data_IF_803973999109
#
_entry.id   IF_803973999109
#
_cell.length_a   1.000
_cell.length_b   1.000
_cell.length_c   1.000
_cell.angle_alpha   90.00
_cell.angle_beta   90.00
_cell.angle_gamma   90.00
#
_symmetry.space_group_name_H-M   'P 1'
#
loop_
_entity.id
_entity.type
_entity.pdbx_description
1 polymer ?
#
# COMPACT_ATOMS: atom_id res chain seq x y z
N UNK A 1 6.55 -6.84 -14.34
CA UNK A 1 5.76 -7.12 -13.11
C UNK A 1 6.41 -7.83 -12.28
N UNK A 2 6.55 -9.15 -13.02
CA UNK A 2 7.12 -10.15 -11.90
C UNK A 2 8.74 -9.68 -11.16
N UNK A 3 9.97 -9.52 -11.90
CA UNK A 3 10.93 -8.61 -11.59
C UNK A 3 10.56 -7.89 -10.65
N UNK A 4 9.53 -6.64 -10.68
CA UNK A 4 9.44 -5.84 -9.98
C UNK A 4 9.02 -6.19 -8.22
N UNK A 5 7.99 -6.95 -8.40
CA UNK A 5 7.72 -7.44 -7.48
C UNK A 5 8.52 -8.47 -6.66
N UNK A 6 9.17 -9.26 -7.22
CA UNK A 6 10.58 -9.74 -6.79
C UNK A 6 11.70 -9.05 -5.95
N UNK A 7 11.65 -8.07 -6.62
CA UNK A 7 12.85 -7.35 -5.97
C UNK A 7 12.30 -6.09 -4.66
N UNK A 8 11.14 -6.05 -5.06
CA UNK A 8 10.42 -5.63 -3.42
C UNK A 8 9.68 -6.35 -2.38
N UNK A 9 9.84 -7.69 -2.38
CA UNK A 9 9.62 -9.03 -1.97
C UNK A 9 11.33 -9.04 -1.28
N UNK A 10 12.41 -8.29 -1.79
CA UNK A 10 13.72 -9.01 -1.48
C UNK A 10 14.56 -7.39 -1.05
N UNK A 11 13.51 -6.41 -0.83
CA UNK A 11 13.57 -5.30 -0.49
C UNK A 11 13.64 -5.13 1.17
N UNK A 12 14.46 -4.11 1.87
CA UNK A 12 14.67 -4.48 3.08
C UNK A 12 13.00 -3.01 3.24
N UNK A 13 11.98 -3.43 4.24
CA UNK A 13 11.24 -2.44 4.24
C UNK A 13 11.30 -1.95 5.93
N UNK A 14 10.78 -1.33 6.10
CA UNK A 14 10.22 -0.43 7.67
C UNK A 14 9.01 -1.32 8.14
N UNK A 15 9.30 -2.10 9.30
CA UNK A 15 8.55 -2.95 10.04
C UNK A 15 8.09 -1.97 11.46
N UNK A 16 6.27 -1.81 11.12
CA UNK A 16 5.94 -0.58 11.71
C UNK A 16 5.79 -1.15 13.67
N UNK A 17 5.69 -0.32 14.30
CA UNK A 17 5.34 -1.13 15.28
C UNK A 17 4.10 -1.37 16.44
N UNK A 18 3.49 -2.20 17.16
CA UNK A 18 2.47 -2.88 17.17
C UNK A 18 1.63 -1.30 17.74
N UNK A 19 0.12 -1.74 17.61
CA UNK A 19 -0.37 -0.70 17.86
C UNK A 19 -0.56 0.44 19.30
N UNK A 20 -0.20 1.10 19.04
CA UNK A 20 -0.14 2.39 20.37
C UNK A 20 -1.45 2.76 20.95
N UNK A 21 -1.47 3.41 21.91
CA UNK A 21 -2.68 3.68 23.26
C UNK A 21 -3.55 4.74 22.05
N UNK A 22 -2.95 5.60 21.57
CA UNK A 22 -3.29 6.30 20.61
C UNK A 22 -3.81 5.59 19.48
N UNK A 23 -3.46 4.95 18.92
CA UNK A 23 -3.83 4.48 18.01
C UNK A 23 -5.37 3.46 18.46
N UNK A 24 -5.61 3.37 19.21
CA UNK A 24 -6.72 2.56 19.80
C UNK A 24 -7.85 3.66 20.20
N UNK A 25 -7.37 5.05 20.75
CA UNK A 25 -8.30 5.95 20.60
C UNK A 25 -8.49 6.39 19.66
N UNK A 26 -7.88 6.89 18.35
CA UNK A 26 -8.09 7.27 17.59
C UNK A 26 -9.46 6.01 16.89
N UNK A 27 -9.22 4.86 17.07
CA UNK A 27 -10.23 3.70 16.46
C UNK A 27 -11.26 3.97 17.01
N UNK A 28 -11.29 3.96 18.33
CA UNK A 28 -12.59 4.35 19.50
C UNK A 28 -13.51 5.47 19.10
N UNK A 29 -13.01 6.46 18.49
CA UNK A 29 -13.18 7.42 18.34
C UNK A 29 -14.06 7.41 16.91
N UNK A 30 -14.06 6.70 16.40
CA UNK A 30 -14.88 6.03 14.99
C UNK A 30 -16.80 6.66 15.26
N UNK A 31 -17.62 7.03 14.44
CA UNK A 31 -18.56 7.37 14.72
C UNK A 31 -19.65 5.86 14.68
N UNK A 32 -18.89 5.38 13.67
CA UNK A 32 -19.85 4.10 13.19
C UNK A 32 -18.72 2.73 13.51
N UNK A 33 -20.01 1.92 13.60
CA UNK A 33 -19.49 0.17 13.75
C UNK A 33 -19.07 -0.15 12.25
N UNK A 34 -17.65 -0.79 13.03
CA UNK A 34 -17.23 -1.55 11.34
C UNK A 34 -17.73 -2.86 11.28
N UNK A 35 -17.78 -2.89 9.56
CA UNK A 35 -18.68 -4.29 9.27
C UNK A 35 -17.40 -5.23 9.66
N UNK A 36 -17.64 -6.50 9.54
CA UNK A 36 -16.55 -7.96 9.95
C UNK A 36 -15.72 -7.70 8.56
N UNK A 37 -16.19 -7.26 7.42
CA UNK A 37 -14.92 -7.35 6.12
C UNK A 37 -13.80 -6.22 6.23
N UNK A 38 -14.43 -4.49 7.08
CA UNK A 38 -13.77 -3.41 7.12
C UNK A 38 -12.85 -4.01 7.96
N UNK A 39 -13.10 -4.42 9.21
CA UNK A 39 -12.38 -4.99 10.17
C UNK A 39 -11.40 -5.88 10.35
N UNK A 40 -11.63 -7.49 9.26
CA UNK A 40 -10.27 -7.85 8.58
C UNK A 40 -9.52 -7.00 8.05
N UNK A 41 -9.93 -6.80 7.22
CA UNK A 41 -9.14 -5.42 6.20
C UNK A 41 -8.11 -4.31 7.25
N UNK A 42 -8.29 -3.85 7.76
CA UNK A 42 -7.71 -3.31 9.02
C UNK A 42 -6.83 -3.64 9.42
N UNK A 43 -6.96 -5.31 10.38
CA UNK A 43 -5.99 -6.48 10.73
C UNK A 43 -4.97 -6.48 9.86
N UNK A 44 -5.76 -7.06 8.48
CA UNK A 44 -4.78 -7.39 7.61
C UNK A 44 -3.60 -6.60 7.24
N UNK A 45 -3.82 -5.09 7.03
CA UNK A 45 -2.96 -3.93 6.82
C UNK A 45 -1.93 -3.37 7.38
N UNK A 46 -2.36 -3.24 9.18
CA UNK A 46 -1.74 -3.47 10.18
C UNK A 46 -0.82 -4.60 10.49
N UNK A 47 -1.35 -5.86 10.37
CA UNK A 47 -0.21 -6.73 10.05
C UNK A 47 0.56 -6.74 8.59
N UNK A 48 0.35 -6.58 7.76
CA UNK A 48 1.33 -6.06 6.44
C UNK A 48 2.48 -4.99 7.12
N UNK A 49 2.19 -4.02 7.23
CA UNK A 49 2.80 -2.75 7.82
C UNK A 49 4.28 -3.21 9.07
N UNK A 50 3.53 -4.20 10.00
CA UNK A 50 4.95 -4.86 10.90
C UNK A 50 5.51 -5.80 10.52
N UNK A 51 5.40 -6.52 9.26
CA UNK A 51 6.60 -7.07 8.56
C UNK A 51 8.09 -6.71 7.92
N UNK A 52 8.83 -6.76 7.78
CA UNK A 52 10.20 -6.42 7.69
C UNK A 52 10.39 -5.63 6.08
N UNK A 53 9.36 -6.29 5.44
CA UNK A 53 9.16 -6.10 4.11
C UNK A 53 7.91 -5.09 3.20
N UNK A 54 8.63 -4.07 2.70
CA UNK A 54 7.43 -3.35 2.05
C UNK A 54 6.12 -3.94 1.96
N UNK A 55 4.79 -3.45 2.67
CA UNK A 55 3.69 -3.51 2.05
C UNK A 55 3.24 -3.41 0.67
N UNK A 56 2.29 -4.03 -0.18
CA UNK A 56 1.94 -3.49 -1.01
C UNK A 56 0.38 -4.26 -1.38
N UNK A 57 -0.26 -3.86 -0.61
CA UNK A 57 -1.74 -4.15 -0.65
C UNK A 57 -2.71 -3.07 -1.25
N UNK A 58 -3.53 -3.97 -2.10
CA UNK A 58 -4.86 -3.38 -2.13
C UNK A 58 -6.13 -3.83 -1.99
N UNK A 59 -6.88 -2.53 -1.91
CA UNK A 59 -8.36 -2.41 -0.95
C UNK A 59 -9.53 -2.42 -1.73
N UNK A 60 -10.13 -3.49 -2.50
CA UNK A 60 -11.16 -3.28 -3.15
C UNK A 60 -12.51 -3.38 -2.29
N UNK A 61 -13.36 -2.06 -2.83
CA UNK A 61 -14.87 -2.00 -2.00
C UNK A 61 -15.58 -0.90 -3.04
N UNK A 62 -16.92 -1.14 -2.95
CA UNK A 62 -17.57 -0.48 -3.74
C UNK A 62 -17.62 1.24 -2.85
N UNK A 63 -18.11 2.48 -3.72
CA UNK A 63 -17.82 3.64 -3.07
C UNK A 63 -18.86 3.64 -1.66
N UNK A 64 -18.63 4.47 -0.53
CA UNK A 64 -19.09 4.58 0.31
C UNK A 64 -18.19 3.03 1.29
N UNK A 65 -17.84 2.31 1.13
CA UNK A 65 -17.56 1.38 2.01
C UNK A 65 -16.74 1.27 2.90
N UNK A 66 -16.09 2.84 2.99
CA UNK A 66 -15.22 3.00 4.48
C UNK A 66 -14.05 3.02 4.20
N UNK A 67 -13.52 2.39 2.67
CA UNK A 67 -12.21 2.74 2.00
C UNK A 67 -11.33 3.78 2.61
N UNK A 68 -11.18 4.93 2.64
CA UNK A 68 -10.99 6.09 3.46
C UNK A 68 -10.63 5.52 5.04
N UNK A 69 -11.62 5.14 5.29
CA UNK A 69 -11.52 4.85 7.02
C UNK A 69 -9.96 4.08 7.21
N UNK A 70 -9.88 2.96 6.57
CA UNK A 70 -8.58 2.06 6.22
C UNK A 70 -7.31 2.93 6.49
N UNK A 71 -7.72 3.85 5.52
CA UNK A 71 -6.27 4.57 4.95
C UNK A 71 -6.00 5.61 5.99
N UNK A 72 -6.78 6.13 6.62
CA UNK A 72 -6.79 7.06 7.99
C UNK A 72 -6.42 6.41 9.55
N UNK A 73 -6.29 5.00 9.42
CA UNK A 73 -5.74 3.98 10.44
C UNK A 73 -4.54 3.47 10.55
N UNK A 74 -4.29 3.48 9.02
CA UNK A 74 -2.84 3.03 8.52
C UNK A 74 -1.63 4.44 8.22
N UNK A 75 -2.66 5.13 7.86
CA UNK A 75 -1.48 6.55 8.14
C UNK A 75 -1.19 6.85 9.35
N UNK A 76 -2.36 6.86 10.49
CA UNK A 76 -1.77 7.09 11.59
C UNK A 76 -0.96 6.54 12.27
N UNK A 77 -0.95 5.35 11.98
CA UNK A 77 0.10 4.11 12.17
C UNK A 77 1.20 4.32 12.00
N UNK A 78 1.65 5.18 10.83
CA UNK A 78 2.52 5.32 10.08
C UNK A 78 3.52 6.61 10.88
N UNK A 79 2.37 7.53 11.43
CA UNK A 79 2.93 8.89 11.76
C UNK A 79 3.42 8.28 13.28
N UNK A 80 2.77 7.78 13.77
CA UNK A 80 3.47 7.01 15.16
C UNK A 80 4.69 6.81 15.35
N UNK A 81 5.41 6.52 14.33
CA UNK A 81 6.68 5.66 14.13
C UNK A 81 7.64 6.96 13.99
N UNK A 82 7.14 8.12 13.39
CA UNK A 82 7.63 9.32 12.59
C UNK A 82 7.58 9.31 11.42
N UNK A 83 6.67 8.45 10.44
CA UNK A 83 7.04 8.46 8.93
C UNK A 83 5.97 9.47 8.83
N UNK A 84 6.44 9.53 7.47
CA UNK A 84 5.91 10.76 6.42
C UNK A 84 4.80 9.81 5.64
N UNK A 85 3.54 10.47 5.45
CA UNK A 85 2.16 9.66 4.62
C UNK A 85 2.12 10.91 3.48
N UNK A 86 2.18 9.79 2.42
CA UNK A 86 1.32 10.38 0.72
C UNK A 86 0.29 9.81 0.66
N UNK A 87 -0.81 11.01 0.00
CA UNK A 87 -2.03 10.51 -0.11
C UNK A 87 -2.28 11.03 -1.55
N UNK A 88 -2.45 9.97 -2.29
CA UNK A 88 -2.20 10.20 -3.62
C UNK A 88 -3.91 10.08 -4.29
N UNK A 89 -4.37 11.41 -4.53
CA UNK A 89 -5.76 11.46 -5.17
C UNK A 89 -5.95 11.86 -6.29
N UNK A 90 -6.35 11.24 -7.58
CA UNK A 90 -6.77 11.74 -9.18
C UNK A 90 -7.34 13.31 -9.09
N UNK A 91 -7.86 13.43 -8.18
CA UNK A 91 -8.67 15.31 -8.13
C UNK A 91 -8.41 16.07 -7.33
N UNK A 92 -8.84 17.58 -7.61
CA UNK A 92 -8.22 18.68 -6.82
C UNK A 92 -9.69 18.54 -5.57
N UNK A 93 -10.84 18.26 -6.01
CA UNK A 93 -11.93 18.03 -4.99
C UNK A 93 -11.50 16.77 -3.89
N UNK A 94 -11.30 15.28 -4.69
CA UNK A 94 -10.94 14.52 -3.86
C UNK A 94 -9.43 15.14 -3.05
N UNK A 95 -8.63 15.83 -3.19
CA UNK A 95 -7.52 16.47 -2.12
C UNK A 95 -8.67 17.28 -1.38
N UNK A 96 -9.36 17.59 -1.48
CA UNK A 96 -10.35 18.63 -0.48
C UNK A 96 -11.08 17.44 0.67
N UNK A 97 -11.73 17.28 0.01
CA UNK A 97 -12.37 15.89 0.48
C UNK A 97 -11.47 14.83 1.78
N UNK A 98 -10.62 14.33 1.55
CA UNK A 98 -9.36 14.01 2.30
C UNK A 98 -8.68 14.43 3.51
N UNK A 99 -8.82 15.64 2.48
CA UNK A 99 -7.90 16.52 3.75
C UNK A 99 -9.00 17.16 5.10
N UNK A 100 -10.09 17.23 4.47
CA UNK A 100 -11.19 17.41 5.49
C UNK A 100 -11.46 16.23 6.73
N UNK A 101 -11.60 15.08 5.95
CA UNK A 101 -11.62 13.67 6.75
C UNK A 101 -10.44 13.39 8.10
N UNK A 102 -9.93 13.11 7.37
CA UNK A 102 -8.10 13.47 7.98
C UNK A 102 -8.24 14.16 8.99
N UNK A 103 -8.44 15.79 8.56
CA UNK A 103 -8.23 16.91 9.50
C UNK A 103 -9.04 16.26 10.92
N UNK A 104 -10.71 16.04 10.60
CA UNK A 104 -11.64 15.58 11.23
C UNK A 104 -11.55 14.54 12.49
N UNK A 105 -10.72 13.30 11.64
CA UNK A 105 -10.52 12.29 12.39
C UNK A 105 -8.98 12.52 13.32
N UNK A 106 -8.67 13.46 12.75
CA UNK A 106 -7.17 13.77 13.75
C UNK A 106 -6.95 15.15 14.41
N UNK A 107 -8.57 15.30 14.71
CA UNK A 107 -8.15 16.33 15.72
C UNK A 107 -8.53 16.43 17.25
N UNK A 108 -7.45 15.50 17.62
CA UNK A 108 -7.46 15.39 19.04
C UNK A 108 -5.84 14.98 18.84
N UNK A 109 -5.37 15.13 18.22
CA UNK A 109 -3.60 14.43 17.89
C UNK A 109 -2.56 15.19 17.23
N UNK A 110 -1.36 15.32 17.56
CA UNK A 110 -0.39 15.97 17.17
C UNK A 110 0.08 15.80 15.94
N UNK A 111 -0.73 15.51 15.06
CA UNK A 111 -0.46 15.24 13.73
C UNK A 111 -0.55 16.68 12.64
N UNK A 112 -0.01 16.86 11.56
CA UNK A 112 0.59 17.89 10.86
C UNK A 112 0.05 17.43 10.02
N UNK A 113 -1.20 18.13 8.47
CA UNK A 113 -1.48 17.56 7.26
C UNK A 113 -1.30 18.98 6.85
N UNK A 114 -1.24 18.30 5.36
CA UNK A 114 -0.85 19.84 4.30
C UNK A 114 -1.45 18.85 3.00
N UNK A 115 -2.33 19.72 2.67
CA UNK A 115 -2.72 19.66 1.15
C UNK A 115 -1.97 20.59 -0.10
N UNK A 116 -1.63 19.56 -1.30
CA UNK A 116 -0.60 19.91 -2.35
C UNK A 116 -1.46 19.66 -3.66
N UNK A 117 -1.87 20.94 -4.21
CA UNK A 117 -2.98 20.90 -5.48
C UNK A 117 -2.63 22.06 -5.96
N UNK A 118 -3.02 22.17 -7.36
CA UNK A 118 -2.99 23.37 -8.24
C UNK A 118 -3.52 24.84 -7.59
N UNK A 119 -4.59 24.74 -6.79
CA UNK A 119 -5.21 25.57 -5.54
C UNK A 119 -4.16 26.35 -4.82
N UNK A 120 -3.00 25.83 -4.36
CA UNK A 120 -2.16 26.61 -3.50
C UNK A 120 -1.50 28.00 -4.48
N UNK A 121 -1.07 28.55 -3.46
CA UNK A 121 -0.45 29.43 -4.51
C UNK A 121 1.39 29.24 -4.42
N UNK A 122 1.94 29.70 -4.81
CA UNK A 122 3.52 29.61 -4.67
C UNK A 122 4.43 29.44 -3.55
N UNK A 123 3.70 30.65 -3.34
CA UNK A 123 4.32 30.24 -1.69
C UNK A 123 3.68 29.28 -0.61
N UNK A 124 2.65 29.22 -0.93
CA UNK A 124 1.96 27.98 0.00
C UNK A 124 2.67 26.79 -0.51
N UNK A 125 3.14 26.77 -1.85
CA UNK A 125 3.10 25.46 -2.50
C UNK A 125 5.42 25.03 -2.03
N UNK A 126 6.33 25.64 -1.54
CA UNK A 126 7.01 26.59 -1.66
C UNK A 126 7.29 25.60 0.21
N UNK A 127 6.26 26.40 0.58
CA UNK A 127 6.63 26.44 2.69
C UNK A 127 5.84 24.53 2.55
N UNK A 128 5.12 24.49 2.04
CA UNK A 128 4.82 22.44 1.93
C UNK A 128 6.03 22.00 1.67
N UNK A 129 6.32 21.99 0.65
CA UNK A 129 8.04 21.50 0.04
C UNK A 129 8.88 21.46 1.03
N UNK A 130 8.95 22.70 1.71
CA UNK A 130 10.15 23.11 2.73
C UNK A 130 10.03 22.09 4.29
N UNK A 131 8.31 22.17 4.02
CA UNK A 131 7.94 21.35 5.35
C UNK A 131 8.12 19.80 5.13
N UNK A 132 8.06 18.93 3.80
CA UNK A 132 8.07 18.09 3.74
C UNK A 132 9.57 17.38 3.91
N UNK A 133 10.44 18.22 3.14
CA UNK A 133 12.10 17.76 3.46
C UNK A 133 12.31 18.52 4.75
N UNK A 134 11.65 18.73 5.79
CA UNK A 134 12.48 19.11 7.26
C UNK A 134 11.96 18.58 7.54
N UNK A 135 10.80 17.21 7.47
CA UNK A 135 9.99 16.26 8.15
C UNK A 135 8.82 16.97 9.00
N UNK A 136 8.49 18.19 9.26
CA UNK A 136 7.95 19.26 9.87
C UNK A 136 6.22 18.75 9.63
N UNK A 137 5.78 17.79 8.48
CA UNK A 137 4.41 17.65 7.89
C UNK A 137 4.39 16.23 8.07
N UNK A 138 3.72 15.53 8.53
CA UNK A 138 3.50 14.21 8.76
C UNK A 138 2.79 13.75 7.91
N UNK A 139 1.40 14.31 7.31
CA UNK A 139 0.86 13.61 5.84
C UNK A 139 0.44 14.90 5.33
N UNK A 140 0.52 14.91 4.01
CA UNK A 140 0.15 15.31 2.38
C UNK A 140 -0.11 14.34 1.71
N UNK A 141 -1.57 15.48 1.46
CA UNK A 141 -2.72 15.18 0.45
C UNK A 141 -2.89 15.72 -1.08
N UNK A 142 -2.42 14.92 -1.93
CA UNK A 142 -2.19 15.72 -3.17
C UNK A 142 -2.48 14.94 -4.46
N UNK A 143 -2.42 15.27 -5.60
CA UNK A 143 -2.66 14.74 -7.06
C UNK A 143 -1.15 13.85 -7.34
N UNK A 144 -1.45 13.89 -8.44
CA UNK A 144 -0.08 13.63 -9.10
C UNK A 144 1.32 14.95 -9.17
N UNK A 145 0.85 16.04 -8.25
CA UNK A 145 2.21 16.92 -7.75
C UNK A 145 2.96 16.47 -6.91
N UNK A 146 2.67 15.62 -6.06
CA UNK A 146 3.12 15.10 -5.12
C UNK A 146 4.69 14.19 -5.54
N UNK A 147 4.13 13.44 -7.31
CA UNK A 147 5.09 12.24 -7.81
C UNK A 147 6.50 13.57 -8.62
N UNK A 148 6.58 15.09 -8.09
CA UNK A 148 7.25 15.47 -8.84
C UNK A 148 8.21 15.58 -8.57
N UNK A 149 9.46 15.69 -9.38
CA UNK A 149 10.55 15.46 -8.84
C UNK A 149 11.04 16.51 -8.06
N UNK A 150 10.71 17.95 -7.82
CA UNK A 150 11.00 18.99 -6.65
C UNK A 150 10.59 18.38 -5.57
N UNK A 151 9.58 17.30 -5.27
CA UNK A 151 9.26 17.02 -3.82
C UNK A 151 10.11 16.00 -3.48
N UNK A 152 10.54 16.36 -2.35
CA UNK A 152 11.52 15.33 -1.37
C UNK A 152 10.76 15.01 0.20
N UNK A 153 10.70 14.16 0.69
CA UNK A 153 10.36 13.45 1.70
C UNK A 153 11.50 13.27 2.81
N UNK A 154 11.30 13.76 3.90
CA UNK A 154 12.59 13.16 4.90
C UNK A 154 12.64 11.55 5.49
N UNK A 155 10.91 10.99 5.04
CA UNK A 155 11.44 9.86 5.75
C UNK A 155 9.83 9.36 5.36
N UNK A 156 9.58 9.11 4.05
CA UNK A 156 8.45 8.33 3.81
C UNK A 156 8.22 7.30 3.86
N UNK A 157 7.23 6.48 4.69
CA UNK A 157 7.10 5.19 4.84
C UNK A 157 5.66 4.83 4.25
N UNK A 158 4.71 5.77 3.92
CA UNK A 158 3.51 5.05 3.78
C UNK A 158 2.89 5.78 2.42
N UNK A 159 2.53 5.09 1.66
CA UNK A 159 1.79 5.83 0.65
C UNK A 159 1.11 5.51 0.11
N UNK A 160 -0.34 6.27 0.12
CA UNK A 160 -1.78 6.05 -0.26
C UNK A 160 -1.65 5.96 -1.30
N UNK A 161 -2.60 5.48 -1.97
CA UNK A 161 -3.09 5.11 -3.78
C UNK A 161 -4.68 5.64 -3.86
N UNK A 162 -5.44 6.44 -3.89
CA UNK A 162 -6.99 6.32 -4.17
C UNK A 162 -7.19 6.66 -5.95
N UNK A 163 -7.73 5.50 -6.30
CA UNK A 163 -8.57 5.26 -7.48
C UNK A 163 -6.91 5.17 -8.44
N UNK A 164 -6.28 4.44 -8.53
CA UNK A 164 -5.15 3.95 -9.05
C UNK A 164 -5.39 4.14 -10.86
N UNK A 165 -6.24 3.74 -10.88
CA UNK A 165 -7.00 3.37 -12.70
C UNK A 165 -6.70 4.85 -12.85
N UNK A 166 -6.89 6.50 -12.42
CA UNK A 166 -7.29 7.36 -12.76
C UNK A 166 -5.81 7.93 -13.27
N UNK A 167 -4.74 7.49 -12.97
CA UNK A 167 -3.53 8.06 -13.11
C UNK A 167 -3.21 7.48 -14.44
N UNK A 168 -1.89 8.29 -15.32
CA UNK A 168 -2.18 8.42 -16.86
C UNK A 168 -0.75 7.47 -16.38
N UNK A 169 -0.03 7.16 -17.51
CA UNK A 169 1.00 6.29 -17.88
C UNK A 169 2.54 6.71 -16.92
N UNK A 170 2.80 7.59 -17.73
CA UNK A 170 3.94 8.53 -16.64
C UNK A 170 3.96 8.63 -15.24
N UNK A 171 2.82 8.94 -14.73
CA UNK A 171 2.48 8.64 -12.94
C UNK A 171 2.72 7.59 -13.31
N UNK A 172 2.52 6.25 -13.60
CA UNK A 172 2.21 5.35 -13.35
C UNK A 172 4.18 4.51 -12.79
N UNK A 173 4.67 5.10 -14.00
CA UNK A 173 6.25 4.79 -13.79
C UNK A 173 7.16 5.66 -12.20
N UNK A 174 6.28 6.73 -12.29
CA UNK A 174 7.37 7.55 -11.36
C UNK A 174 6.29 7.03 -9.65
N UNK A 175 4.83 6.25 -9.73
CA UNK A 175 4.88 5.28 -8.43
C UNK A 175 5.19 4.10 -8.42
N UNK A 176 5.79 3.96 -9.25
CA UNK A 176 6.91 2.48 -9.55
C UNK A 176 8.22 2.61 -8.59
N UNK A 177 8.54 4.02 -9.22
CA UNK A 177 10.27 4.08 -8.33
C UNK A 177 9.95 4.21 -6.87
N UNK A 178 8.86 4.99 -6.40
CA UNK A 178 8.58 5.81 -5.27
C UNK A 178 8.21 4.29 -4.51
N UNK A 179 7.65 3.02 -4.96
CA UNK A 179 6.94 2.03 -4.45
C UNK A 179 8.42 1.04 -3.79
N UNK A 180 9.55 0.94 -4.16
CA UNK A 180 10.42 0.38 -3.52
C UNK A 180 11.10 0.03 -2.66
N UNK A 181 11.07 1.22 -1.64
CA UNK A 181 11.43 0.89 -0.07
C UNK A 181 10.35 1.58 0.59
N UNK A 182 8.71 1.74 0.54
CA UNK A 182 7.68 2.42 0.42
C UNK A 182 6.51 1.27 0.86
N UNK A 183 5.74 1.82 2.21
CA UNK A 183 4.36 1.19 2.14
C UNK A 183 3.40 1.34 0.97
N UNK A 184 2.80 0.79 0.42
CA UNK A 184 1.84 0.87 -0.33
C UNK A 184 0.27 0.40 -0.26
N UNK A 185 -1.05 1.06 0.00
CA UNK A 185 -2.04 0.54 0.06
C UNK A 185 -2.62 1.51 -0.93
N UNK A 186 -3.22 0.60 -1.89
CA UNK A 186 -3.81 1.23 -3.20
C UNK A 186 -5.51 0.86 -3.12
N UNK A 187 -6.12 2.01 -3.11
CA UNK A 187 -7.61 1.49 -2.87
C UNK A 187 -8.39 1.70 -4.37
N UNK A 188 -9.34 1.15 -4.57
CA UNK A 188 -10.12 1.02 -5.37
C UNK A 188 -11.92 1.03 -5.53
N UNK A 189 -12.37 1.31 -6.17
CA UNK A 189 -13.81 0.99 -5.89
C UNK A 189 -14.24 0.09 -7.26
N UNK A 190 -13.48 -0.27 -8.32
CA UNK A 190 -13.31 -0.90 -9.50
C UNK A 190 -12.60 -1.64 -9.64
N UNK A 191 -12.19 -3.29 -9.04
CA UNK A 191 -11.09 -3.90 -9.66
C UNK A 191 -11.20 -3.77 -11.25
N UNK A 192 -9.95 -3.13 -11.79
CA UNK A 192 -9.76 -3.24 -13.13
C UNK A 192 -8.82 -4.29 -13.56
N UNK A 193 -8.60 -4.87 -14.56
CA UNK A 193 -8.34 -6.00 -15.28
C UNK A 193 -6.69 -5.76 -14.39
N UNK A 194 -6.20 -4.99 -14.89
CA UNK A 194 -4.73 -5.21 -14.33
C UNK A 194 -4.59 -5.27 -12.99
N UNK A 195 -5.39 -4.45 -12.19
CA UNK A 195 -5.64 -4.54 -10.48
C UNK A 195 -5.68 -5.94 -9.89
N UNK A 196 -6.93 -7.00 -11.01
CA UNK A 196 -6.95 -7.73 -10.76
C UNK A 196 -5.62 -8.95 -11.00
N UNK A 197 -5.09 -8.84 -11.91
CA UNK A 197 -4.53 -9.32 -12.50
C UNK A 197 -2.73 -9.42 -11.15
N UNK A 198 -2.81 -8.23 -11.45
CA UNK A 198 -1.64 -8.54 -9.84
C UNK A 198 -2.44 -8.55 -8.64
N UNK A 199 -3.30 -8.71 -8.25
CA UNK A 199 -4.09 -9.00 -6.92
C UNK A 199 -3.99 -11.24 -7.23
N UNK A 200 -4.23 -11.73 -8.55
CA UNK A 200 -3.89 -13.16 -8.61
C UNK A 200 -2.33 -13.59 -8.90
N UNK A 201 -1.68 -12.68 -9.82
CA UNK A 201 -0.19 -12.93 -9.97
C UNK A 201 0.61 -12.96 -7.49
N UNK A 202 -0.11 -12.25 -7.31
CA UNK A 202 0.21 -11.95 -6.01
C UNK A 202 -0.10 -13.07 -5.32
N UNK A 203 -1.21 -13.83 -5.83
CA UNK A 203 -1.96 -14.93 -4.89
C UNK A 203 -1.39 -16.14 -5.62
N UNK A 204 -0.98 -16.80 -6.81
CA UNK A 204 -0.09 -17.41 -7.15
C UNK A 204 1.22 -17.93 -6.72
N UNK A 205 1.64 -16.34 -6.29
CA UNK A 205 3.35 -16.36 -5.70
C UNK A 205 3.31 -16.70 -4.08
N UNK A 206 2.06 -16.28 -3.82
CA UNK A 206 1.66 -16.90 -2.32
C UNK A 206 1.70 -18.31 -2.07
N UNK A 207 0.96 -19.06 -3.34
CA UNK A 207 0.35 -20.35 -3.39
C UNK A 207 1.45 -21.01 -3.56
N UNK A 208 2.78 -20.64 -4.66
CA UNK A 208 3.55 -21.18 -4.96
C UNK A 208 4.66 -21.43 -4.15
N UNK A 209 4.85 -20.06 -2.89
CA UNK A 209 5.62 -20.35 -1.86
C UNK A 209 5.16 -21.50 -0.57
N UNK A 210 4.03 -21.43 -0.45
CA UNK A 210 3.23 -22.59 0.19
C UNK A 210 3.67 -23.96 -0.46
N UNK A 211 3.58 -23.98 -1.99
CA UNK A 211 3.78 -25.30 -2.31
C UNK A 211 5.30 -25.83 -2.39
N UNK A 212 6.01 -24.89 -2.19
CA UNK A 212 7.59 -25.08 -1.99
C UNK A 212 7.66 -25.12 -0.76
N UNK A 213 7.40 -24.80 0.57
CA UNK A 213 7.74 -25.05 1.49
C UNK A 213 6.97 -25.97 2.33
N UNK A 214 5.53 -26.59 1.98
CA UNK A 214 5.27 -27.91 1.70
C UNK A 214 6.02 -28.92 1.87
N UNK A 215 6.67 -28.61 0.45
CA UNK A 215 7.69 -29.88 -0.39
C UNK A 215 9.01 -30.02 0.14
N UNK A 216 9.64 -28.93 0.65
CA UNK A 216 10.99 -28.54 1.15
C UNK A 216 10.49 -29.17 2.64
N UNK A 217 9.51 -29.02 3.35
CA UNK A 217 9.01 -29.99 4.61
C UNK A 217 9.02 -31.32 4.62
N UNK A 218 8.37 -31.86 3.63
CA UNK A 218 8.24 -33.34 3.05
C UNK A 218 9.20 -33.93 2.32
N UNK A 219 10.45 -33.39 1.94
CA UNK A 219 11.44 -33.75 1.36
C UNK A 219 12.27 -33.69 2.00
N UNK A 220 12.67 -33.61 3.80
CA UNK A 220 13.35 -33.78 4.25
C UNK A 220 13.25 -34.75 5.50
N UNK A 221 13.60 -36.18 4.84
CA UNK A 221 14.78 -36.49 4.97
C UNK A 221 15.63 -37.86 3.92
N UNK A 222 15.75 -37.48 3.08
CA UNK A 222 15.81 -38.22 1.86
C UNK A 222 16.89 -37.60 1.14
N UNK A 223 18.30 -37.60 0.77
CA UNK A 223 19.66 -37.27 -0.04
C UNK A 223 19.24 -35.97 -1.33
N UNK A 224 20.26 -35.18 -0.86
CA UNK A 224 20.74 -34.16 -2.21
C UNK A 224 20.37 -35.01 -3.45
N UNK A 225 19.51 -34.48 -4.25
CA UNK A 225 19.74 -34.47 -5.95
C UNK A 225 19.42 -33.60 -6.27
N UNK A 226 20.38 -32.34 -6.74
CA UNK A 226 19.99 -31.76 -7.57
C UNK A 226 18.55 -31.41 -8.61
N UNK A 227 17.68 -30.93 -7.91
CA UNK A 227 16.49 -30.67 -8.67
C UNK A 227 16.38 -28.72 -9.43
N UNK A 228 16.81 -28.95 -11.09
CA UNK A 228 17.09 -27.95 -11.37
C UNK A 228 15.81 -27.25 -11.84
N UNK A 229 15.58 -25.78 -11.31
CA UNK A 229 14.38 -24.86 -11.57
C UNK A 229 13.83 -24.97 -12.62
N UNK A 230 14.64 -25.60 -13.95
CA UNK A 230 13.88 -26.31 -15.46
C UNK A 230 12.72 -27.36 -15.27
N UNK A 231 13.07 -28.02 -14.36
CA UNK A 231 11.96 -29.32 -14.07
C UNK A 231 11.57 -28.88 -13.17
N UNK A 232 10.91 -28.07 -12.31
CA UNK A 232 10.02 -27.63 -11.81
C UNK A 232 8.94 -26.72 -12.45
N UNK A 233 9.38 -25.72 -13.33
CA UNK A 233 9.15 -25.15 -14.57
C UNK A 233 8.02 -26.17 -15.47
N UNK A 234 8.52 -27.13 -16.02
CA UNK A 234 7.80 -28.32 -16.78
C UNK A 234 6.77 -29.02 -16.46
N UNK A 235 6.74 -28.83 -14.82
CA UNK A 235 5.64 -30.18 -14.15
C UNK A 235 4.81 -28.88 -13.85
N UNK A 236 4.76 -27.84 -13.88
CA UNK A 236 3.63 -26.72 -13.58
C UNK A 236 2.80 -26.41 -15.18
N UNK A 237 3.61 -26.14 -16.29
CA UNK A 237 3.30 -26.16 -17.08
C UNK A 237 2.46 -27.43 -17.66
N UNK A 238 2.35 -28.39 -17.45
CA UNK A 238 2.14 -30.21 -17.60
C UNK A 238 0.56 -30.15 -16.84
N UNK A 239 0.53 -29.33 -15.58
CA UNK A 239 -0.70 -29.42 -14.64
C UNK A 239 -1.65 -28.27 -15.69
N UNK A 240 -1.23 -27.19 -16.01
CA UNK A 240 -2.05 -26.45 -16.48
C UNK A 240 -2.51 -26.53 -18.11
N UNK A 241 -1.81 -28.05 -18.63
CA UNK A 241 -2.37 -28.60 -19.99
C UNK A 241 -3.46 -29.42 -19.54
N UNK A 242 -3.47 -30.25 -18.57
CA UNK A 242 -4.52 -30.91 -18.15
C UNK A 242 -5.94 -30.27 -17.87
N UNK A 243 -5.71 -28.74 -17.76
CA UNK A 243 -7.20 -28.06 -17.32
C UNK A 243 -8.09 -27.71 -18.42
N UNK A 244 -7.75 -27.87 -19.61
CA UNK A 244 -8.14 -27.63 -21.01
C UNK A 244 -8.72 -28.53 -21.79
N UNK A 245 -8.56 -30.24 -21.02
CA UNK A 245 -9.09 -31.04 -21.98
C UNK A 245 -10.19 -31.56 -20.89
N UNK A 246 -11.07 -30.90 -20.22
CA UNK A 246 -12.21 -31.49 -19.57
C UNK A 246 -13.44 -30.19 -19.42
N UNK A 247 -13.38 -29.56 -20.19
CA UNK A 247 -14.73 -28.70 -20.64
C UNK A 247 -15.04 -28.71 -22.31
#
# INVERSE_FOLDING_TARGET
LIRLYAARMSAPGFAFSPDTTWQKELEDSFAFVETIDQQATIDEVKRDMEKPNPMDRIVCGDVGYGKTEIAVRAAFKAVQDGKQVAILVPTTLLVQQHLNTFSNRYAGFPVRLAALSRFNTATQTKEIIAGLKSGVIDVVIGTHRLLSKDIEFANLGLLVIDEEQRFGVEHKEELKKARTNVDVLAMSATPIPRTLEMAIIQLMLTLSSIHLMVLTTLLSPCKQREISLLSLLACSAQLMGLQQRTA
#
